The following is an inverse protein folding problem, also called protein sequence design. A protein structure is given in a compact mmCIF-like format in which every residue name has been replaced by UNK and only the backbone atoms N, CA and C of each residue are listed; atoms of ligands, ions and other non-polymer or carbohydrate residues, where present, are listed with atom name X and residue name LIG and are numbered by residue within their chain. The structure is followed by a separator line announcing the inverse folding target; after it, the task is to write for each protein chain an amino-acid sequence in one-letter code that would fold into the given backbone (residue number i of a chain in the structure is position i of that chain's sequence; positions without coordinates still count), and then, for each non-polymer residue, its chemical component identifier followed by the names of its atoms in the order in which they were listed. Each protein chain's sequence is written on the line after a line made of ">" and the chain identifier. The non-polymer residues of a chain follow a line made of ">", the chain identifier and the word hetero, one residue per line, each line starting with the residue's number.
data_IF_124982300341
#
_entry.id   IF_124982300341
#
_cell.length_a   1.000
_cell.length_b   1.000
_cell.length_c   1.000
_cell.angle_alpha   90.00
_cell.angle_beta   90.00
_cell.angle_gamma   90.00
#
_symmetry.space_group_name_H-M   'P 1'
#
loop_
_entity.id
_entity.type
_entity.pdbx_description
1 polymer ?
#
# COMPACT_ATOMS: atom_id res chain seq x y z
N UNK A 1 -62.55 -12.33 -1.31
CA UNK A 1 -61.58 -12.82 -1.04
C UNK A 1 -60.74 -11.76 -1.71
N UNK A 2 -60.66 -11.33 -3.04
CA UNK A 2 -59.66 -10.08 -3.37
C UNK A 2 -59.47 -9.03 -3.19
N UNK A 3 -60.39 -8.78 -2.97
CA UNK A 3 -60.19 -7.06 -2.13
C UNK A 3 -59.97 -7.14 -0.98
N UNK A 4 -60.46 -7.53 0.29
CA UNK A 4 -59.41 -7.99 1.32
C UNK A 4 -58.25 -8.04 1.05
N UNK A 5 -57.77 -8.77 0.63
CA UNK A 5 -56.15 -9.26 0.29
C UNK A 5 -55.71 -7.58 -0.28
N UNK A 6 -56.23 -7.24 -0.86
CA UNK A 6 -55.55 -5.96 -1.73
C UNK A 6 -55.15 -4.25 -0.45
N UNK A 7 -56.31 -4.94 0.14
CA UNK A 7 -56.27 -3.63 1.30
C UNK A 7 -54.91 -3.98 2.63
N UNK A 8 -55.25 -5.55 2.62
CA UNK A 8 -53.98 -5.91 3.97
C UNK A 8 -52.79 -5.85 3.09
N UNK A 9 -52.39 -6.09 1.66
CA UNK A 9 -50.96 -5.30 1.25
C UNK A 9 -50.73 -4.00 1.07
N UNK A 10 -51.76 -3.62 0.81
CA UNK A 10 -51.41 -1.77 0.67
C UNK A 10 -51.12 -1.64 2.29
N UNK A 11 -51.53 -1.88 3.68
CA UNK A 11 -51.01 -1.56 4.68
C UNK A 11 -49.71 -2.07 5.39
N UNK A 12 -49.62 -3.42 4.60
CA UNK A 12 -48.52 -4.71 4.74
C UNK A 12 -46.99 -3.77 4.22
N UNK A 13 -47.13 -3.38 2.70
CA UNK A 13 -46.18 -2.63 2.43
C UNK A 13 -45.60 -1.48 2.57
N UNK A 14 -45.79 -0.80 3.22
CA UNK A 14 -45.00 0.28 3.84
C UNK A 14 -44.72 0.16 5.35
N UNK A 15 -45.67 -1.08 6.22
CA UNK A 15 -44.92 -1.37 7.44
C UNK A 15 -43.73 -2.29 7.17
N UNK A 16 -43.75 -3.06 6.33
CA UNK A 16 -42.81 -4.05 6.23
C UNK A 16 -41.44 -2.89 5.42
N UNK A 17 -41.71 -1.94 4.52
CA UNK A 17 -40.56 -1.13 4.00
C UNK A 17 -40.14 -0.41 5.73
N UNK A 18 -40.78 0.24 6.13
CA UNK A 18 -40.44 0.91 7.61
C UNK A 18 -39.71 -0.15 8.12
N UNK A 19 -40.18 -1.27 8.58
CA UNK A 19 -39.21 -2.04 8.92
C UNK A 19 -37.85 -2.88 8.89
N UNK A 20 -37.20 -2.59 7.24
CA UNK A 20 -36.73 -2.63 6.83
C UNK A 20 -35.57 -1.64 6.78
N UNK A 21 -36.13 -0.38 6.71
CA UNK A 21 -35.27 0.85 6.56
C UNK A 21 -34.70 1.07 8.67
N UNK A 22 -35.95 0.62 9.12
CA UNK A 22 -35.17 -0.15 10.52
C UNK A 22 -33.89 -0.64 10.91
N UNK A 23 -34.02 -1.96 10.11
CA UNK A 23 -33.15 -2.36 10.14
C UNK A 23 -31.92 -2.53 9.82
N UNK A 24 -31.78 -1.69 8.23
CA UNK A 24 -31.12 -1.38 7.78
C UNK A 24 -29.91 -0.21 8.20
N UNK A 25 -30.90 0.88 8.74
CA UNK A 25 -30.43 1.96 9.52
C UNK A 25 -29.78 1.17 11.37
N UNK A 26 -30.15 0.10 11.74
CA UNK A 26 -29.60 -0.50 12.89
C UNK A 26 -28.13 -1.29 12.40
N UNK A 27 -28.39 -2.19 11.24
CA UNK A 27 -27.53 -2.52 10.94
C UNK A 27 -26.38 -1.89 10.40
N UNK A 28 -26.62 -0.72 9.59
CA UNK A 28 -25.73 0.35 9.28
C UNK A 28 -24.91 0.77 10.19
N UNK A 29 -25.28 1.45 11.52
CA UNK A 29 -25.15 1.65 13.03
C UNK A 29 -23.99 0.88 13.21
N UNK A 30 -24.43 -0.43 13.63
CA UNK A 30 -23.55 -1.54 14.11
C UNK A 30 -22.17 -1.82 13.23
N UNK A 31 -22.78 -1.84 11.98
CA UNK A 31 -21.06 -1.73 10.91
C UNK A 31 -20.50 -0.41 10.56
N UNK A 32 -20.79 0.55 11.34
CA UNK A 32 -20.09 1.89 11.48
C UNK A 32 -19.00 1.93 12.78
N UNK A 33 -19.70 1.66 13.80
CA UNK A 33 -19.41 1.27 15.24
C UNK A 33 -18.42 0.60 15.14
N UNK A 34 -18.03 -1.01 14.57
CA UNK A 34 -17.47 -1.86 14.37
C UNK A 34 -16.41 -1.71 13.50
N UNK A 35 -16.61 -1.19 12.26
CA UNK A 35 -15.58 -0.79 11.31
C UNK A 35 -15.09 0.18 11.56
N UNK A 36 -15.50 1.44 12.36
CA UNK A 36 -14.48 2.38 12.56
C UNK A 36 -13.40 2.34 13.64
N UNK A 37 -13.42 1.29 14.87
CA UNK A 37 -12.31 1.55 15.35
C UNK A 37 -11.45 0.76 14.74
N UNK A 38 -11.63 -0.33 14.15
CA UNK A 38 -10.74 -1.20 13.14
C UNK A 38 -10.05 -0.38 12.35
N UNK A 39 -10.77 0.20 11.42
CA UNK A 39 -9.59 1.50 10.40
C UNK A 39 -9.25 2.21 11.17
N UNK A 40 -9.50 2.83 12.37
CA UNK A 40 -8.54 3.64 13.09
C UNK A 40 -7.57 2.67 13.49
N UNK A 41 -7.59 1.82 14.00
CA UNK A 41 -5.94 0.71 14.19
C UNK A 41 -5.29 0.63 13.03
N UNK A 42 -5.77 0.31 11.92
CA UNK A 42 -5.28 -0.26 10.78
C UNK A 42 -4.28 0.94 9.99
N UNK A 43 -5.20 2.36 10.16
CA UNK A 43 -4.76 3.57 10.02
C UNK A 43 -3.39 3.80 9.97
N UNK A 44 -2.91 3.45 11.10
CA UNK A 44 -1.04 3.44 11.95
C UNK A 44 -0.02 2.79 10.47
N UNK A 45 -0.81 1.58 10.32
CA UNK A 45 -0.10 0.37 9.16
C UNK A 45 -0.31 1.23 7.76
N UNK A 46 0.71 1.64 7.45
CA UNK A 46 1.19 2.53 5.62
C UNK A 46 1.24 1.21 5.10
N UNK A 47 1.38 0.35 5.40
CA UNK A 47 1.52 -1.32 4.24
C UNK A 47 0.11 -1.48 3.19
N UNK A 48 -0.56 -1.39 4.15
CA UNK A 48 -2.69 -1.67 3.27
C UNK A 48 -3.25 -0.19 2.92
N UNK A 49 -3.20 -0.14 1.64
CA UNK A 49 -4.62 0.53 1.42
C UNK A 49 -5.96 0.26 1.22
N UNK A 50 -6.82 1.17 1.90
CA UNK A 50 -8.35 0.77 1.55
C UNK A 50 -9.24 0.84 0.30
N UNK A 51 -8.23 1.69 -0.05
CA UNK A 51 -8.94 2.00 -1.74
C UNK A 51 -8.68 1.25 -2.77
N UNK A 52 -10.17 0.52 -3.66
CA UNK A 52 -9.88 0.28 -4.66
C UNK A 52 -8.53 0.56 -5.44
N UNK A 53 -7.66 -0.63 -6.63
CA UNK A 53 -6.62 -0.66 -7.01
C UNK A 53 -6.77 1.01 -8.46
N UNK A 54 -7.80 1.31 -8.48
CA UNK A 54 -7.82 2.67 -9.45
C UNK A 54 -7.97 4.13 -8.38
N UNK A 55 -8.52 4.03 -7.52
CA UNK A 55 -8.31 5.12 -6.40
C UNK A 55 -7.18 5.52 -5.60
N UNK A 56 -6.06 4.11 -5.86
CA UNK A 56 -5.19 3.91 -4.42
C UNK A 56 -4.05 5.49 -4.85
N UNK A 57 -3.55 5.79 -6.21
CA UNK A 57 -3.54 7.11 -5.98
C UNK A 57 -3.60 7.84 -5.60
N UNK A 58 -4.94 7.80 -5.06
CA UNK A 58 -5.21 9.18 -4.10
C UNK A 58 -5.22 8.99 -2.50
N UNK A 59 -4.15 8.10 -2.37
CA UNK A 59 -4.42 7.74 -0.91
C UNK A 59 -2.68 8.19 -0.65
N UNK A 60 -2.80 9.28 0.08
CA UNK A 60 -1.73 9.94 0.16
C UNK A 60 -0.41 9.29 1.76
N UNK A 61 -1.13 8.78 2.09
CA UNK A 61 -0.17 7.80 3.43
C UNK A 61 0.45 6.45 2.13
N UNK A 62 -0.12 5.72 1.71
CA UNK A 62 0.12 4.59 1.06
C UNK A 62 1.35 5.16 -0.09
N UNK A 63 1.51 6.20 -0.87
CA UNK A 63 2.24 6.57 -1.95
C UNK A 63 3.18 6.74 -1.15
N UNK A 64 4.38 6.75 -0.03
CA UNK A 64 5.34 7.43 0.20
C UNK A 64 5.92 5.84 0.70
N UNK A 65 5.50 4.95 1.14
CA UNK A 65 5.08 3.77 0.99
C UNK A 65 5.90 2.54 -0.13
N UNK A 66 4.61 3.10 -1.01
CA UNK A 66 5.13 1.92 -2.61
C UNK A 66 6.14 3.02 -3.54
N UNK A 67 6.89 4.39 -3.20
CA UNK A 67 7.83 5.15 -3.50
C UNK A 67 9.07 3.98 -2.62
N UNK A 68 8.95 3.69 -1.38
CA UNK A 68 10.22 3.14 -0.79
C UNK A 68 10.41 2.11 -1.21
N UNK A 69 8.99 1.68 -1.46
CA UNK A 69 9.07 -0.19 -2.21
C UNK A 69 9.74 -0.04 -3.44
N UNK A 70 9.47 0.68 -4.44
CA UNK A 70 9.48 1.07 -5.48
C UNK A 70 11.22 1.05 -5.59
N UNK A 71 12.22 2.17 -5.02
CA UNK A 71 13.29 2.44 -4.64
C UNK A 71 14.20 1.52 -4.25
N UNK A 72 13.59 0.81 -3.32
CA UNK A 72 14.81 -0.05 -2.64
C UNK A 72 14.63 -1.68 -3.43
N UNK A 73 13.35 -2.10 -4.23
CA UNK A 73 13.55 -2.55 -5.43
C UNK A 73 14.56 -2.53 -6.43
N UNK A 74 14.26 -1.33 -7.15
CA UNK A 74 15.63 -0.50 -8.06
C UNK A 74 16.99 -0.91 -7.65
N UNK A 75 17.57 -0.73 -5.93
CA UNK A 75 18.49 -0.30 -5.58
C UNK A 75 19.13 -1.81 -4.98
N UNK A 76 17.92 -2.82 -4.65
CA UNK A 76 18.64 -3.91 -3.76
C UNK A 76 18.28 -5.00 -4.29
N UNK A 77 17.63 -4.69 -5.62
CA UNK A 77 17.23 -6.26 -6.38
C UNK A 77 18.18 -7.51 -6.78
N UNK A 78 18.30 -8.63 -5.82
CA UNK A 78 19.30 -9.50 -5.70
C UNK A 78 19.68 -10.30 -7.07
N UNK A 79 18.66 -10.40 -8.03
CA UNK A 79 19.01 -10.70 -9.15
C UNK A 79 19.78 -9.54 -9.73
N UNK A 80 19.64 -8.81 -9.75
CA UNK A 80 20.72 -7.16 -10.07
C UNK A 80 21.90 -7.36 -9.72
N UNK A 81 22.00 -7.42 -8.22
CA UNK A 81 23.18 -7.63 -7.60
C UNK A 81 23.97 -9.15 -8.05
N UNK A 82 23.55 -10.02 -8.06
CA UNK A 82 23.91 -11.47 -8.24
C UNK A 82 24.37 -11.52 -10.01
N UNK A 83 23.79 -10.77 -10.66
CA UNK A 83 24.07 -10.85 -12.00
C UNK A 83 25.26 -10.41 -12.34
N UNK A 84 25.63 -8.65 -11.46
CA UNK A 84 26.69 -8.16 -11.75
C UNK A 84 27.53 -8.77 -11.18
N UNK A 85 27.30 -9.25 -9.92
CA UNK A 85 28.63 -9.62 -9.36
C UNK A 85 29.33 -11.21 -10.24
N UNK A 86 28.12 -12.18 -10.77
CA UNK A 86 29.17 -13.13 -11.46
C UNK A 86 29.69 -12.64 -13.15
N UNK A 87 29.09 -11.13 -13.58
CA UNK A 87 29.70 -10.40 -14.72
C UNK A 87 31.46 -9.96 -14.04
N UNK A 88 31.01 -9.37 -12.74
CA UNK A 88 32.69 -9.07 -12.74
C UNK A 88 33.29 -9.92 -12.47
N UNK A 89 32.98 -11.11 -11.69
CA UNK A 89 34.06 -12.45 -11.36
C UNK A 89 34.25 -13.12 -12.75
N UNK A 90 33.22 -13.21 -13.80
CA UNK A 90 33.63 -13.66 -14.76
C UNK A 90 34.32 -12.41 -16.17
N UNK A 91 34.81 -11.18 -15.70
CA UNK A 91 35.53 -10.54 -16.54
C UNK A 91 37.04 -10.82 -16.23
N UNK A 92 37.77 -10.87 -17.31
CA UNK A 92 39.05 -10.98 -17.26
C UNK A 92 40.24 -9.91 -17.27
N UNK A 93 39.43 -8.96 -16.69
CA UNK A 93 40.15 -7.55 -15.78
C UNK A 93 40.64 -7.39 -14.30
N UNK A 94 39.39 -9.07 -13.89
CA UNK A 94 39.85 -9.24 -12.40
C UNK A 94 41.05 -9.58 -11.87
N UNK A 95 42.08 -10.08 -13.40
CA UNK A 95 43.36 -10.61 -12.47
C UNK A 95 44.49 -9.40 -12.50
N UNK A 96 44.30 -8.15 -13.13
CA UNK A 96 44.86 -6.72 -13.63
C UNK A 96 45.39 -6.74 -11.60
N UNK A 97 45.95 -6.52 -11.25
CA UNK A 97 46.15 -5.59 -10.03
C UNK A 97 46.32 -3.99 -10.34
N UNK A 98 45.75 -3.48 -10.45
CA UNK A 98 45.73 -1.61 -10.46
C UNK A 98 46.95 -1.64 -10.03
N UNK A 99 47.96 -1.33 -10.87
CA UNK A 99 49.35 -1.15 -9.98
C UNK A 99 49.11 0.58 -10.62
N UNK A 100 48.45 1.27 -9.83
CA UNK A 100 48.16 2.66 -10.03
C UNK A 100 46.94 3.67 -8.76
N UNK A 101 46.98 2.93 -8.24
CA UNK A 101 45.68 3.96 -7.12
C UNK A 101 46.15 3.82 -5.88
N UNK A 102 47.20 5.09 -5.40
CA UNK A 102 47.49 4.89 -3.82
C UNK A 102 45.99 4.98 -3.02
N UNK A 103 46.81 3.74 -1.89
CA UNK A 103 45.95 3.46 -0.54
C UNK A 103 45.36 4.08 0.26
N UNK A 104 44.63 5.20 0.16
CA UNK A 104 43.86 5.91 0.85
C UNK A 104 43.13 6.67 0.35
N UNK A 105 41.97 6.27 0.22
CA UNK A 105 40.59 6.91 0.08
C UNK A 105 40.19 6.26 1.66
N UNK A 106 39.39 7.17 2.22
CA UNK A 106 39.60 6.84 3.78
C UNK A 106 37.64 6.18 3.52
N UNK A 107 36.49 5.48 4.63
CA UNK A 107 35.43 5.14 3.89
C UNK A 107 34.53 6.30 3.88
N UNK A 108 34.08 6.29 2.76
CA UNK A 108 33.26 7.15 2.76
C UNK A 108 31.75 6.83 3.76
N UNK A 109 31.22 8.18 4.48
CA UNK A 109 30.95 7.76 5.62
C UNK A 109 29.48 8.41 4.91
N UNK A 110 28.06 7.53 5.21
CA UNK A 110 26.88 7.90 4.73
C UNK A 110 26.62 9.33 5.14
N UNK A 111 26.90 10.37 4.80
CA UNK A 111 26.86 11.74 5.10
C UNK A 111 26.82 13.06 3.58
N UNK A 112 27.67 12.44 2.95
CA UNK A 112 28.16 13.69 2.01
C UNK A 112 27.50 13.94 0.40
N UNK A 113 26.26 13.66 0.27
CA UNK A 113 25.69 13.11 -0.61
C UNK A 113 25.37 14.17 -1.63
N UNK A 114 24.68 15.17 0.10
CA UNK A 114 24.15 16.07 -0.30
C UNK A 114 24.66 17.83 -0.58
N UNK A 115 26.12 17.37 -0.72
CA UNK A 115 26.87 18.83 -1.22
C UNK A 115 27.08 19.03 -2.39
N UNK A 116 26.53 18.01 -3.15
CA UNK A 116 27.06 17.88 -4.92
C UNK A 116 25.79 18.84 -5.67
N UNK A 117 24.51 19.01 -4.97
CA UNK A 117 23.35 19.61 -5.66
C UNK A 117 23.24 21.06 -5.12
N UNK A 118 24.04 21.88 -5.12
CA UNK A 118 23.75 23.41 -4.84
C UNK A 118 24.18 24.26 -6.71
#
# INVERSE_FOLDING_TARGET
>A
GIILRRRFWAVMFPTLMLLNLVLGATSGVIRFAVMFPYLLCQFFRVDITFLPGSLCVWDWSYQPFVCLVLHSHHRLNPILQATVSALVEASPQASTPIHGVPAHLPPVAPGDARSALR
#
